data_IF_375206760559
#
_entry.id   IF_375206760559
#
_cell.length_a   1.000
_cell.length_b   1.000
_cell.length_c   1.000
_cell.angle_alpha   90.00
_cell.angle_beta   90.00
_cell.angle_gamma   90.00
#
_symmetry.space_group_name_H-M   'P 1'
#
loop_
_entity.id
_entity.type
_entity.pdbx_description
1 polymer ?
#
# COMPACT_ATOMS: atom_id res chain seq x y z
N UNK A 1 1.04 -5.39 4.55
CA UNK A 1 0.39 -4.82 5.56
C UNK A 1 0.01 -2.97 5.32
N UNK A 2 -0.95 -2.68 5.49
CA UNK A 2 -0.93 -1.30 3.77
C UNK A 2 -1.08 -0.31 5.21
N UNK A 3 0.11 1.41 5.42
CA UNK A 3 0.22 1.78 6.31
C UNK A 3 -1.00 2.73 6.95
N UNK A 4 -2.10 2.43 6.07
CA UNK A 4 -3.74 3.27 6.47
C UNK A 4 -4.56 2.41 7.29
N UNK A 5 -3.75 1.40 8.08
CA UNK A 5 -4.76 0.87 9.48
C UNK A 5 -4.16 1.72 11.11
N UNK A 6 -2.92 2.17 10.13
CA UNK A 6 -2.85 3.10 11.55
C UNK A 6 -2.59 4.57 11.23
N UNK A 7 -2.94 5.53 10.04
CA UNK A 7 -2.90 6.33 9.35
C UNK A 7 -4.83 7.19 9.50
N UNK A 8 -4.54 8.30 9.54
CA UNK A 8 -5.77 8.68 9.18
C UNK A 8 -5.89 9.43 7.69
N UNK A 9 -7.18 9.17 6.96
CA UNK A 9 -7.26 9.08 5.34
C UNK A 9 -8.28 9.89 5.18
N UNK A 10 -8.52 10.88 4.55
CA UNK A 10 -9.83 11.61 4.47
C UNK A 10 -11.22 10.73 4.19
N UNK A 11 -10.81 9.40 3.00
CA UNK A 11 -11.71 8.77 2.94
C UNK A 11 -12.21 7.49 4.26
N UNK A 12 -11.42 7.58 4.89
CA UNK A 12 -11.38 6.45 6.10
C UNK A 12 -12.81 6.69 7.13
N UNK A 13 -12.87 5.53 7.35
CA UNK A 13 -13.87 5.65 9.02
C UNK A 13 -13.61 6.48 9.48
N UNK A 14 -12.22 6.21 10.27
CA UNK A 14 -12.24 6.98 11.01
C UNK A 14 -11.91 8.61 11.03
N UNK A 15 -12.31 9.16 9.86
CA UNK A 15 -12.13 10.40 9.55
C UNK A 15 -13.80 10.92 9.81
N UNK A 16 -14.14 9.83 8.72
CA UNK A 16 -16.00 9.75 8.98
C UNK A 16 -16.90 9.94 10.54
N UNK A 17 -15.90 9.05 11.57
CA UNK A 17 -17.01 8.85 12.79
C UNK A 17 -15.64 8.93 13.90
N UNK A 18 -15.09 10.08 13.59
CA UNK A 18 -13.90 10.41 14.63
C UNK A 18 -13.98 10.04 16.52
N UNK A 19 -15.15 10.48 17.36
CA UNK A 19 -15.75 9.92 18.34
C UNK A 19 -15.12 8.56 18.08
N UNK A 20 -15.77 7.48 17.26
CA UNK A 20 -16.11 6.31 17.56
C UNK A 20 -14.11 5.70 17.34
N UNK A 21 -13.38 6.78 17.26
CA UNK A 21 -11.72 5.99 17.21
C UNK A 21 -11.22 6.76 18.26
N UNK A 22 -11.74 7.08 19.59
CA UNK A 22 -11.47 8.36 19.90
C UNK A 22 -10.07 9.80 19.54
N UNK A 23 -10.67 9.92 18.59
CA UNK A 23 -9.68 11.01 17.79
C UNK A 23 -10.27 11.88 18.31
N UNK A 24 -9.78 13.13 19.21
CA UNK A 24 -10.54 14.75 19.82
C UNK A 24 -10.69 15.47 18.90
N UNK A 25 -10.00 15.15 17.84
CA UNK A 25 -9.29 16.50 17.34
C UNK A 25 -8.52 16.51 15.76
N UNK A 26 -9.01 16.53 14.62
CA UNK A 26 -8.27 16.58 13.07
C UNK A 26 -8.02 17.90 13.27
N UNK A 27 -6.38 17.96 12.57
CA UNK A 27 -5.23 18.90 12.82
C UNK A 27 -6.00 18.88 10.94
N UNK A 28 -6.32 20.39 10.70
CA UNK A 28 -6.44 20.83 9.41
C UNK A 28 -5.23 21.77 8.88
N UNK A 29 -4.49 21.13 8.24
CA UNK A 29 -2.93 22.01 7.21
C UNK A 29 -3.40 22.65 6.07
N UNK A 30 -3.80 23.37 6.21
CA UNK A 30 -4.16 24.51 4.73
C UNK A 30 -2.92 24.30 3.41
N UNK A 31 -1.42 24.81 4.11
CA UNK A 31 -0.65 23.90 3.27
C UNK A 31 -0.30 22.02 2.88
N UNK A 32 -1.06 21.53 3.60
CA UNK A 32 -1.27 20.02 3.11
C UNK A 32 -2.53 19.35 2.56
N UNK A 33 -3.22 20.56 2.10
CA UNK A 33 -3.93 19.96 1.00
C UNK A 33 -4.18 18.88 0.09
N UNK A 34 -3.31 18.62 0.30
CA UNK A 34 -3.22 17.18 -1.22
C UNK A 34 -2.53 15.75 0.19
N UNK A 35 -2.52 16.11 1.17
CA UNK A 35 -2.08 15.26 1.92
C UNK A 35 -2.70 14.10 2.06
N UNK A 36 -2.55 12.63 1.60
CA UNK A 36 -3.81 11.68 1.44
C UNK A 36 -3.77 11.80 3.04
N UNK A 37 -2.31 11.53 4.38
CA UNK A 37 -3.03 11.18 5.63
C UNK A 37 -2.79 12.63 5.97
N UNK A 38 -3.86 12.75 7.50
CA UNK A 38 -4.12 13.91 8.21
C UNK A 38 -3.67 13.49 9.51
N UNK A 39 -2.95 14.51 9.98
CA UNK A 39 -2.59 14.73 11.66
C UNK A 39 -3.94 15.08 12.56
N UNK A 40 -3.75 14.53 13.84
CA UNK A 40 -5.04 14.01 14.82
C UNK A 40 -4.55 13.99 15.90
N UNK A 41 -5.06 14.79 16.96
CA UNK A 41 -4.98 14.37 18.34
C UNK A 41 -5.86 13.44 18.54
N UNK A 42 -5.87 11.96 19.80
CA UNK A 42 -6.51 10.95 20.11
C UNK A 42 -6.62 10.92 21.54
N UNK A 43 -7.62 10.59 22.26
CA UNK A 43 -7.66 10.45 23.87
C UNK A 43 -7.40 9.28 24.40
N UNK A 44 -7.22 8.02 23.50
CA UNK A 44 -6.82 6.73 23.87
C UNK A 44 -6.05 6.14 22.43
N UNK A 45 -5.41 5.01 22.71
CA UNK A 45 -4.59 4.40 21.18
C UNK A 45 -3.00 4.26 21.45
N UNK A 46 -2.65 4.41 20.25
CA UNK A 46 -1.29 3.73 20.42
C UNK A 46 -0.58 5.51 19.80
N UNK A 47 0.38 5.54 20.61
CA UNK A 47 1.16 6.75 20.32
C UNK A 47 1.39 6.71 18.47
N UNK A 48 2.21 7.50 17.54
CA UNK A 48 2.64 7.25 16.39
C UNK A 48 3.12 6.45 16.41
N UNK A 49 4.47 6.92 17.70
CA UNK A 49 5.91 5.71 17.50
C UNK A 49 5.36 4.53 18.30
N UNK A 50 4.38 3.86 18.70
CA UNK A 50 4.34 2.83 18.98
C UNK A 50 3.49 2.08 17.99
N UNK A 51 2.72 2.73 17.08
CA UNK A 51 2.17 2.52 16.08
C UNK A 51 3.16 2.04 14.56
N UNK A 52 4.15 3.00 14.64
CA UNK A 52 5.17 2.47 13.71
C UNK A 52 5.95 1.43 13.58
N UNK A 53 6.10 1.01 15.77
CA UNK A 53 6.63 -0.26 15.49
C UNK A 53 6.31 -0.79 15.28
N UNK A 54 4.64 -1.36 15.71
CA UNK A 54 3.89 -2.49 15.39
C UNK A 54 3.81 -2.92 14.04
N UNK A 55 3.83 -1.61 13.10
CA UNK A 55 3.21 -1.59 11.76
C UNK A 55 4.43 -2.48 11.24
N UNK A 56 5.95 -2.09 11.79
CA UNK A 56 7.52 -2.91 11.53
C UNK A 56 7.24 -4.38 12.41
N UNK A 57 6.34 -4.64 13.16
CA UNK A 57 6.60 -5.75 13.52
C UNK A 57 5.27 -6.57 12.97
N UNK A 58 4.42 -6.12 12.62
CA UNK A 58 3.46 -6.83 11.47
C UNK A 58 4.15 -7.22 9.71
N UNK A 59 4.90 -6.45 9.68
CA UNK A 59 5.27 -6.67 8.17
C UNK A 59 6.59 -7.30 8.35
N UNK A 60 7.32 -7.43 9.45
CA UNK A 60 8.37 -8.60 9.69
C UNK A 60 8.29 -10.17 9.79
N UNK A 61 7.03 -10.12 10.43
CA UNK A 61 5.92 -11.50 10.57
C UNK A 61 5.31 -12.04 9.40
N UNK A 62 4.99 -11.35 8.87
CA UNK A 62 4.66 -11.14 7.50
C UNK A 62 4.86 -11.73 6.52
N UNK A 63 6.53 -10.87 6.08
CA UNK A 63 7.83 -11.51 5.45
C UNK A 63 8.55 -12.91 5.96
N UNK A 64 8.18 -13.15 7.19
CA UNK A 64 9.03 -14.12 7.72
C UNK A 64 8.30 -15.29 7.49
N UNK A 65 6.58 -15.34 7.10
CA UNK A 65 5.50 -16.49 7.51
C UNK A 65 5.45 -16.42 5.35
N UNK A 66 5.92 -15.54 4.82
CA UNK A 66 5.32 -15.24 3.38
C UNK A 66 6.76 -14.92 2.66
N UNK A 67 8.18 -15.59 2.75
CA UNK A 67 8.93 -14.77 1.77
C UNK A 67 8.45 -14.58 0.34
N UNK A 68 7.70 -14.90 -0.31
CA UNK A 68 7.57 -13.91 -1.13
C UNK A 68 7.22 -12.51 -1.20
N UNK A 69 6.62 -12.29 0.02
CA UNK A 69 6.62 -10.72 0.59
C UNK A 69 7.80 -9.63 0.28
N UNK A 70 8.60 -10.40 0.56
CA UNK A 70 10.25 -9.90 0.28
C UNK A 70 10.19 -9.09 -1.16
N UNK A 71 9.04 -10.10 -2.49
CA UNK A 71 9.16 -9.86 -3.76
C UNK A 71 8.34 -8.75 -4.14
N UNK A 72 7.34 -9.30 -3.66
CA UNK A 72 6.05 -9.09 -4.16
C UNK A 72 5.26 -7.76 -3.04
N UNK A 73 5.61 -7.50 -1.77
CA UNK A 73 5.18 -7.02 -0.41
C UNK A 73 4.18 -5.91 -1.20
N UNK A 74 5.18 -5.03 -1.41
CA UNK A 74 4.72 -3.52 -1.03
C UNK A 74 4.21 -3.08 -2.78
N UNK A 75 4.47 -3.84 -3.96
CA UNK A 75 4.50 -3.86 -5.49
C UNK A 75 2.52 -3.54 -5.48
N UNK A 76 2.47 -2.89 -5.78
CA UNK A 76 1.17 -2.45 -6.43
C UNK A 76 0.80 -3.00 -7.29
N UNK A 77 -0.74 -3.67 -6.72
CA UNK A 77 -1.22 -4.73 -8.09
C UNK A 77 -1.03 -4.29 -9.93
N UNK A 78 -1.18 -2.83 -10.38
CA UNK A 78 -0.86 -2.31 -11.34
C UNK A 78 0.34 -2.97 -11.72
N UNK A 79 1.63 -3.22 -10.83
CA UNK A 79 3.05 -3.56 -11.77
C UNK A 79 2.91 -4.86 -12.04
N UNK A 80 1.96 -5.59 -11.13
CA UNK A 80 2.01 -6.84 -11.88
C UNK A 80 0.73 -6.98 -13.41
N UNK A 81 0.41 -6.20 -13.31
CA UNK A 81 -0.92 -5.97 -14.76
C UNK A 81 0.58 -5.93 -15.55
N UNK A 82 1.88 -4.44 -15.31
CA UNK A 82 2.31 -4.41 -16.48
C UNK A 82 3.34 -5.39 -16.69
N UNK A 83 3.60 -6.29 -15.97
CA UNK A 83 4.74 -7.65 -15.93
C UNK A 83 3.99 -8.91 -16.47
N UNK A 84 2.69 -9.03 -16.98
CA UNK A 84 1.54 -9.83 -17.61
C UNK A 84 1.63 -9.45 -18.99
N UNK A 85 1.97 -7.87 -19.27
CA UNK A 85 1.62 -7.16 -20.56
C UNK A 85 2.99 -7.67 -20.89
N UNK A 86 4.06 -7.28 -20.53
CA UNK A 86 5.09 -7.21 -21.21
C UNK A 86 5.18 -9.06 -21.32
N UNK A 87 5.45 -9.89 -20.34
CA UNK A 87 5.72 -11.17 -20.30
C UNK A 87 4.35 -12.28 -20.89
N UNK A 88 3.68 -12.04 -20.62
CA UNK A 88 2.39 -13.09 -21.24
C UNK A 88 2.29 -13.83 -19.81
N UNK A 89 0.98 -14.51 -19.08
CA UNK A 89 0.75 -15.44 -18.43
C UNK A 89 1.37 -16.13 -18.34
N UNK A 90 2.29 -16.74 -19.96
CA UNK A 90 3.01 -18.35 -20.07
C UNK A 90 4.30 -17.85 -19.22
N UNK A 91 4.88 -16.83 -18.98
CA UNK A 91 6.15 -16.57 -18.56
C UNK A 91 5.87 -16.95 -16.99
N UNK A 92 5.13 -16.39 -16.01
CA UNK A 92 4.61 -17.51 -14.93
C UNK A 92 4.89 -18.50 -14.35
N UNK A 93 4.99 -19.03 -15.51
CA UNK A 93 5.00 -21.08 -15.43
C UNK A 93 6.35 -21.66 -15.17
N UNK A 94 7.00 -20.81 -15.00
CA UNK A 94 8.54 -21.02 -14.59
C UNK A 94 9.33 -21.69 -15.71
N UNK A 95 8.95 -21.35 -16.86
CA UNK A 95 9.69 -21.38 -18.32
C UNK A 95 9.81 -19.96 -18.84
N UNK A 96 11.25 -19.85 -19.11
CA UNK A 96 11.65 -18.63 -19.34
C UNK A 96 10.69 -17.78 -20.15
N UNK A 97 10.71 -16.27 -20.65
CA UNK A 97 10.46 -15.10 -21.29
C UNK A 97 10.26 -16.00 -22.83
N UNK A 98 9.25 -16.40 -23.74
CA UNK A 98 9.55 -16.11 -24.96
C UNK A 98 10.15 -15.54 -25.73
N UNK A 99 10.79 -15.85 -26.67
CA UNK A 99 11.81 -14.90 -27.16
C UNK A 99 10.87 -14.12 -28.15
N UNK A 100 10.70 -13.02 -28.26
CA UNK A 100 10.19 -11.78 -28.50
C UNK A 100 10.43 -11.41 -30.13
N UNK A 101 10.19 -11.50 -30.71
CA UNK A 101 10.13 -10.78 -32.45
C UNK A 101 9.92 -9.05 -32.38
N UNK A 102 11.06 -8.50 -32.63
CA UNK A 102 10.73 -7.10 -32.04
C UNK A 102 9.99 -6.04 -33.38
N UNK A 103 9.20 -6.94 -34.31
CA UNK A 103 8.58 -6.11 -35.05
C UNK A 103 7.02 -6.15 -35.32
N UNK A 104 6.51 -6.80 -33.90
CA UNK A 104 5.21 -6.17 -33.91
C UNK A 104 4.77 -5.09 -33.09
N UNK A 105 4.62 -4.33 -33.76
CA UNK A 105 4.20 -2.69 -32.76
C UNK A 105 2.85 -3.13 -32.29
N UNK A 106 3.34 -2.44 -30.67
CA UNK A 106 2.06 -2.47 -29.87
C UNK A 106 1.44 -1.84 -29.96
N UNK A 107 0.05 -1.78 -30.62
CA UNK A 107 -0.87 -0.98 -30.36
C UNK A 107 -0.98 0.32 -31.44
N UNK A 108 -1.72 0.72 -32.21
CA UNK A 108 -2.15 1.53 -32.72
C UNK A 108 -3.27 1.98 -32.21
N UNK A 109 -3.77 2.95 -31.75
CA UNK A 109 -4.58 4.42 -30.77
C UNK A 109 -5.95 4.39 -32.23
#
# INVERSE_FOLDING_TARGET
FGPGVFLLNRDSSCYQYPGKFSITKIIENPESNIAMNLDFEASSGMSREEAVEMNTKCINMAEEKFPSLQIWGTLPREHFLLYLDRYGKEGLSGKGPPERKEDEVLCKA
#
